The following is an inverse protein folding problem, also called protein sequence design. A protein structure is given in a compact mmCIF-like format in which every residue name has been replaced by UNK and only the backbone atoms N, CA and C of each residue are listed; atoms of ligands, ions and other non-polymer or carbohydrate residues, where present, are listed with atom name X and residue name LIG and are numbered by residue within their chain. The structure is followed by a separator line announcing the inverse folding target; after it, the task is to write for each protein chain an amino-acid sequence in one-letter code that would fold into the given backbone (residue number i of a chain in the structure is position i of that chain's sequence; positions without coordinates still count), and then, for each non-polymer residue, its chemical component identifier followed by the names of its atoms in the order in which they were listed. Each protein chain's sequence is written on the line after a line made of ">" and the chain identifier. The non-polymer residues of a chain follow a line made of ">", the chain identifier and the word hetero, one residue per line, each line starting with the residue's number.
data_IF_639387259657
#
_entry.id   IF_639387259657
#
_cell.length_a   1.000
_cell.length_b   1.000
_cell.length_c   1.000
_cell.angle_alpha   90.00
_cell.angle_beta   90.00
_cell.angle_gamma   90.00
#
_symmetry.space_group_name_H-M   'P 1'
#
loop_
_entity.id
_entity.type
_entity.pdbx_description
1 polymer ?
#
# COMPACT_ATOMS: atom_id res chain seq x y z
N UNK A 1 48.89 -5.65 -42.07
CA UNK A 1 48.08 -6.30 -42.10
C UNK A 1 47.78 -6.52 -40.35
N UNK A 2 47.41 -5.65 -39.92
CA UNK A 2 47.12 -6.52 -37.95
C UNK A 2 46.08 -5.06 -37.43
N UNK A 3 45.48 -4.69 -38.60
CA UNK A 3 44.34 -3.36 -37.57
C UNK A 3 42.52 -3.97 -38.00
N UNK A 4 42.81 -5.24 -38.22
CA UNK A 4 41.18 -6.28 -38.07
C UNK A 4 40.96 -6.87 -37.19
N UNK A 5 41.82 -7.32 -36.40
CA UNK A 5 42.04 -8.23 -35.22
C UNK A 5 41.48 -7.40 -33.86
N UNK A 6 41.22 -6.29 -33.80
CA UNK A 6 41.00 -5.04 -32.66
C UNK A 6 39.81 -5.17 -32.40
N UNK A 7 39.01 -5.90 -32.64
CA UNK A 7 37.03 -5.27 -33.07
C UNK A 7 36.32 -6.61 -32.63
N UNK A 8 37.08 -7.50 -31.33
CA UNK A 8 36.92 -8.58 -30.86
C UNK A 8 36.17 -8.56 -29.72
N UNK A 9 36.69 -8.11 -29.16
CA UNK A 9 36.70 -7.71 -27.44
C UNK A 9 36.11 -6.46 -27.05
N UNK A 10 35.21 -5.83 -27.25
CA UNK A 10 34.55 -4.63 -26.65
C UNK A 10 32.91 -4.85 -26.90
N UNK A 11 32.68 -5.69 -27.04
CA UNK A 11 31.48 -6.29 -26.54
C UNK A 11 30.85 -7.25 -25.94
N UNK A 12 31.27 -6.96 -24.50
CA UNK A 12 29.59 -7.21 -23.80
C UNK A 12 30.38 -5.66 -22.32
N UNK A 13 30.16 -4.73 -22.80
CA UNK A 13 29.90 -4.45 -21.41
C UNK A 13 28.57 -3.34 -21.38
N UNK A 14 27.58 -3.46 -22.33
CA UNK A 14 26.31 -3.03 -22.57
C UNK A 14 24.73 -3.90 -22.39
N UNK A 15 25.43 -5.07 -21.82
CA UNK A 15 24.14 -5.82 -21.01
C UNK A 15 24.59 -5.78 -19.70
N UNK A 16 25.42 -5.35 -18.68
CA UNK A 16 24.97 -5.08 -17.25
C UNK A 16 24.37 -4.18 -16.81
N UNK A 17 23.84 -3.11 -17.81
CA UNK A 17 22.29 -2.48 -17.31
C UNK A 17 20.96 -2.67 -17.53
N UNK A 18 20.95 -3.76 -17.71
CA UNK A 18 19.96 -4.11 -17.33
C UNK A 18 19.01 -4.83 -16.37
N UNK A 19 19.80 -5.27 -15.08
CA UNK A 19 19.21 -6.27 -13.76
C UNK A 19 20.04 -5.37 -12.71
N UNK A 20 20.79 -4.13 -12.68
CA UNK A 20 20.93 -3.37 -11.89
C UNK A 20 19.66 -2.60 -11.60
N UNK A 21 18.47 -2.15 -11.21
CA UNK A 21 17.80 -1.05 -10.23
C UNK A 21 19.01 -0.68 -9.38
N UNK A 22 19.77 0.54 -9.63
CA UNK A 22 19.89 2.08 -9.41
C UNK A 22 18.74 2.30 -9.75
N UNK A 23 17.92 2.25 -8.26
CA UNK A 23 16.96 3.71 -8.49
C UNK A 23 17.64 5.01 -8.29
N UNK A 24 18.58 5.28 -9.71
CA UNK A 24 18.79 6.83 -9.75
C UNK A 24 16.97 6.85 -10.05
N UNK A 25 16.64 8.25 -9.40
CA UNK A 25 15.86 9.04 -9.07
C UNK A 25 16.28 9.85 -10.70
N UNK A 26 15.57 9.14 -11.73
CA UNK A 26 15.67 10.00 -12.86
C UNK A 26 14.06 10.88 -12.65
N UNK A 27 14.58 11.92 -12.70
CA UNK A 27 13.04 13.22 -12.77
C UNK A 27 12.21 13.52 -13.90
N UNK A 28 11.73 12.40 -14.32
CA UNK A 28 11.18 12.08 -15.48
C UNK A 28 10.24 12.52 -15.68
N UNK A 29 9.54 13.10 -14.59
CA UNK A 29 8.47 14.12 -14.30
C UNK A 29 8.41 14.94 -13.12
N UNK A 30 8.55 16.17 -13.18
CA UNK A 30 8.76 17.53 -12.35
C UNK A 30 6.90 17.86 -12.01
N UNK A 31 6.98 18.50 -10.67
CA UNK A 31 5.85 19.30 -10.64
C UNK A 31 5.94 20.40 -10.45
N UNK A 32 6.12 21.24 -11.15
CA UNK A 32 6.17 22.73 -10.96
C UNK A 32 5.61 23.75 -10.55
N UNK A 33 4.29 23.18 -10.44
CA UNK A 33 2.96 24.01 -9.72
C UNK A 33 2.24 23.33 -9.23
N UNK A 34 1.23 23.03 -8.03
CA UNK A 34 -0.13 22.70 -8.40
C UNK A 34 -0.19 23.02 -6.66
N UNK A 35 -1.59 23.86 -6.99
CA UNK A 35 -2.57 24.72 -5.79
C UNK A 35 -4.25 24.13 -6.34
N UNK A 36 -4.35 24.58 -4.89
CA UNK A 36 -6.19 24.20 -5.01
C UNK A 36 -7.24 25.31 -4.14
N UNK A 37 -8.05 25.78 -4.63
CA UNK A 37 -8.59 26.93 -4.39
C UNK A 37 -10.16 26.47 -4.11
N UNK A 38 -10.65 27.02 -3.28
CA UNK A 38 -10.40 28.12 -2.33
C UNK A 38 -9.32 26.86 -1.12
N UNK A 39 -8.76 27.88 -0.48
CA UNK A 39 -7.82 26.97 0.81
C UNK A 39 -9.02 26.68 1.96
N UNK A 40 -10.13 27.62 2.06
CA UNK A 40 -10.69 27.45 3.24
C UNK A 40 -12.21 26.71 2.47
N UNK A 41 -13.12 26.17 3.11
CA UNK A 41 -14.31 25.94 2.66
C UNK A 41 -15.33 25.44 4.10
N UNK A 42 -16.46 25.80 3.50
CA UNK A 42 -17.77 25.51 4.78
C UNK A 42 -18.12 23.72 4.86
N UNK A 43 -18.77 24.07 5.88
CA UNK A 43 -18.89 22.22 6.28
C UNK A 43 -20.29 22.43 4.91
N UNK A 44 -20.70 20.79 4.67
CA UNK A 44 -21.41 20.64 3.73
C UNK A 44 -22.54 20.21 4.54
N UNK A 45 -23.89 21.61 4.38
CA UNK A 45 -25.10 21.52 4.97
C UNK A 45 -26.15 20.19 4.56
N UNK A 46 -26.59 19.57 4.73
CA UNK A 46 -27.87 18.81 4.02
C UNK A 46 -28.52 19.40 3.33
N UNK A 47 -28.51 19.15 1.97
CA UNK A 47 -29.58 20.16 1.24
C UNK A 47 -28.77 21.19 0.57
N UNK A 48 -27.55 21.71 0.53
CA UNK A 48 -26.97 22.82 0.11
C UNK A 48 -25.21 22.14 -0.67
N UNK A 49 -25.64 22.80 -2.01
CA UNK A 49 -24.86 22.01 -2.66
C UNK A 49 -22.96 22.23 -2.56
N UNK A 50 -22.48 20.89 -2.93
CA UNK A 50 -21.20 20.78 -1.88
C UNK A 50 -20.49 21.10 -2.86
N UNK A 51 -18.96 21.82 -1.68
CA UNK A 51 -18.08 22.85 -2.18
C UNK A 51 -17.33 22.64 -3.10
N UNK A 52 -17.21 23.02 -4.16
CA UNK A 52 -16.24 21.99 -5.63
C UNK A 52 -15.06 23.39 -5.07
N UNK A 53 -14.13 22.37 -5.43
CA UNK A 53 -12.27 22.63 -5.18
C UNK A 53 -11.65 22.89 -6.54
N UNK A 54 -11.48 23.98 -6.85
CA UNK A 54 -10.67 24.13 -8.26
C UNK A 54 -9.21 23.58 -8.31
N UNK A 55 -8.59 22.99 -8.57
CA UNK A 55 -7.00 22.55 -9.08
C UNK A 55 -6.67 23.21 -10.35
N UNK A 56 -5.05 23.74 -9.97
CA UNK A 56 -4.69 23.80 -11.15
C UNK A 56 -3.01 23.33 -11.06
N UNK A 57 -2.45 22.41 -12.14
CA UNK A 57 -1.58 22.37 -11.64
C UNK A 57 -0.65 22.19 -13.29
N UNK A 58 1.31 22.26 -13.15
CA UNK A 58 1.86 22.44 -14.12
C UNK A 58 3.04 21.36 -14.28
N UNK A 59 3.10 20.05 -15.16
CA UNK A 59 3.96 19.29 -14.83
C UNK A 59 5.28 19.59 -16.28
N UNK A 60 6.06 19.25 -15.92
CA UNK A 60 7.39 19.44 -16.69
C UNK A 60 8.05 18.15 -17.13
N UNK A 61 8.04 17.15 -18.33
CA UNK A 61 8.33 16.16 -18.27
C UNK A 61 9.28 16.14 -20.33
N UNK A 62 9.82 15.10 -20.57
CA UNK A 62 10.12 14.73 -21.93
C UNK A 62 9.16 13.50 -22.83
N UNK A 63 9.10 13.51 -24.02
CA UNK A 63 8.34 11.98 -24.23
C UNK A 63 9.48 11.12 -24.30
N UNK A 64 10.78 11.42 -24.33
CA UNK A 64 11.73 10.58 -24.45
C UNK A 64 11.94 9.82 -23.05
N UNK A 65 11.56 10.70 -22.21
CA UNK A 65 11.89 10.36 -20.49
C UNK A 65 10.61 9.47 -20.20
N UNK A 66 9.41 9.62 -20.56
CA UNK A 66 7.76 8.89 -20.67
C UNK A 66 8.36 7.70 -21.25
N UNK A 67 8.55 7.51 -22.67
CA UNK A 67 8.54 6.41 -23.30
C UNK A 67 9.55 5.61 -22.43
N UNK A 68 11.41 6.19 -21.79
CA UNK A 68 11.86 5.25 -20.93
C UNK A 68 11.55 4.37 -19.28
N UNK A 69 10.80 5.60 -18.87
CA UNK A 69 10.16 5.23 -17.39
C UNK A 69 8.56 4.59 -17.58
N UNK A 70 7.78 4.74 -18.38
CA UNK A 70 6.87 4.13 -18.65
C UNK A 70 6.20 3.19 -19.96
N UNK A 71 7.32 2.97 -20.81
CA UNK A 71 7.43 2.30 -21.88
C UNK A 71 8.02 0.89 -21.65
N UNK A 72 7.76 -0.21 -20.88
CA UNK A 72 7.91 -1.10 -20.37
C UNK A 72 7.01 -2.33 -21.32
N UNK A 73 7.68 -3.55 -20.65
CA UNK A 73 7.57 -4.35 -21.99
C UNK A 73 5.68 -5.10 -21.43
N UNK A 74 5.45 -4.51 -20.68
CA UNK A 74 3.17 -4.94 -20.01
C UNK A 74 2.71 -3.29 -20.29
N UNK A 75 3.82 -2.24 -20.43
CA UNK A 75 2.76 -0.50 -20.17
C UNK A 75 2.03 -0.78 -21.73
N UNK A 76 0.41 -1.01 -21.69
CA UNK A 76 -0.28 -0.81 -22.66
C UNK A 76 -0.72 0.62 -22.58
N UNK A 77 0.46 1.36 -22.12
CA UNK A 77 -0.13 2.84 -22.14
C UNK A 77 1.25 3.96 -22.49
N UNK A 78 1.46 4.62 -23.44
CA UNK A 78 2.39 5.77 -23.67
C UNK A 78 2.20 6.56 -22.94
N UNK A 79 1.46 6.78 -22.03
CA UNK A 79 0.63 7.93 -21.23
C UNK A 79 1.21 8.06 -19.89
N UNK A 80 1.37 9.36 -19.19
CA UNK A 80 1.60 9.94 -17.99
C UNK A 80 0.41 10.15 -17.46
N UNK A 81 0.00 9.43 -16.11
CA UNK A 81 -0.99 9.62 -15.37
C UNK A 81 -0.81 10.32 -14.41
N UNK A 82 -2.19 10.80 -13.89
CA UNK A 82 -1.94 11.96 -12.35
C UNK A 82 -3.28 11.27 -11.90
N UNK A 83 -3.16 11.83 -10.73
CA UNK A 83 -4.38 11.83 -9.59
C UNK A 83 -3.88 12.61 -7.97
N UNK A 84 -5.12 13.13 -7.70
CA UNK A 84 -5.05 14.38 -6.48
C UNK A 84 -5.14 13.32 -5.47
N UNK A 85 -4.62 12.73 -4.85
CA UNK A 85 -5.00 12.01 -3.00
C UNK A 85 -5.37 12.68 -2.43
N UNK A 86 -5.87 11.83 -0.78
CA UNK A 86 -6.71 12.51 0.11
C UNK A 86 -5.24 11.57 1.27
N UNK A 87 -4.98 13.04 1.95
CA UNK A 87 -4.03 12.13 3.10
C UNK A 87 -5.18 11.78 4.19
N UNK A 88 -6.36 12.05 4.54
CA UNK A 88 -7.23 12.42 5.86
C UNK A 88 -8.25 11.50 5.03
N UNK A 89 -8.19 9.95 6.34
CA UNK A 89 -9.77 8.99 6.20
C UNK A 89 -9.86 8.38 5.20
N UNK A 90 -10.80 7.29 5.30
CA UNK A 90 -10.88 6.08 4.49
C UNK A 90 -12.02 6.96 3.54
N UNK A 91 -11.59 7.36 2.59
CA UNK A 91 -12.45 7.71 1.57
C UNK A 91 -11.91 6.62 0.21
N UNK A 92 -13.41 6.56 -0.64
CA UNK A 92 -13.08 5.97 -1.79
C UNK A 92 -12.27 6.95 -3.00
N UNK A 93 -11.27 6.39 -3.24
CA UNK A 93 -9.94 6.36 -4.65
C UNK A 93 -9.29 7.92 -4.41
N UNK A 94 -8.93 8.03 -5.19
CA UNK A 94 -8.17 9.40 -5.66
C UNK A 94 -9.15 10.68 -5.43
N UNK A 95 -9.43 12.25 -5.24
CA UNK A 95 -10.31 13.25 -5.33
C UNK A 95 -10.31 13.36 -7.18
N UNK A 96 -9.03 13.01 -7.54
CA UNK A 96 -9.61 13.44 -9.11
C UNK A 96 -7.99 12.85 -9.65
N UNK A 97 -8.44 12.21 -11.29
CA UNK A 97 -7.62 11.69 -12.27
C UNK A 97 -7.81 11.52 -13.32
N UNK A 98 -6.82 11.69 -13.97
CA UNK A 98 -6.39 11.78 -15.47
C UNK A 98 -5.46 11.05 -16.36
N UNK A 99 -5.34 11.40 -17.53
CA UNK A 99 -4.04 10.91 -18.17
C UNK A 99 -3.46 11.87 -19.18
N UNK A 100 -2.01 12.29 -19.69
CA UNK A 100 -1.82 13.09 -20.91
C UNK A 100 -1.03 12.23 -21.58
N UNK A 101 -0.49 12.56 -22.46
CA UNK A 101 -0.03 11.83 -23.84
C UNK A 101 0.87 11.85 -23.85
N UNK A 102 2.32 11.24 -23.92
CA UNK A 102 3.26 11.87 -24.01
C UNK A 102 4.01 12.73 -25.14
N UNK A 103 3.60 12.15 -26.27
CA UNK A 103 3.64 13.36 -27.52
C UNK A 103 3.07 15.16 -27.19
N UNK A 104 2.14 15.15 -26.10
CA UNK A 104 1.79 16.62 -25.76
C UNK A 104 2.94 17.32 -25.27
N UNK A 105 4.04 16.52 -24.92
CA UNK A 105 4.86 17.38 -24.04
C UNK A 105 5.73 17.84 -25.11
N UNK A 106 5.77 17.24 -26.24
CA UNK A 106 6.74 17.80 -27.56
C UNK A 106 6.36 19.43 -27.66
N UNK A 107 4.93 19.47 -28.30
CA UNK A 107 3.79 20.43 -28.48
C UNK A 107 3.73 21.40 -27.27
N UNK A 108 3.89 21.76 -26.22
CA UNK A 108 4.63 22.72 -25.04
C UNK A 108 5.43 22.35 -24.31
N UNK A 109 6.70 22.44 -25.04
CA UNK A 109 7.92 22.58 -24.82
C UNK A 109 8.30 21.86 -23.77
N UNK A 110 7.86 21.08 -23.53
CA UNK A 110 8.00 20.17 -22.05
C UNK A 110 6.80 20.69 -20.80
N UNK A 111 6.70 21.29 -20.90
CA UNK A 111 5.41 21.65 -19.81
C UNK A 111 4.20 21.99 -20.28
N UNK A 112 3.21 21.13 -19.32
CA UNK A 112 1.41 21.08 -19.55
C UNK A 112 0.63 21.74 -18.48
N UNK A 113 0.05 22.77 -18.50
CA UNK A 113 -0.65 22.80 -17.52
C UNK A 113 -1.96 22.51 -17.60
N UNK A 114 -2.55 21.95 -16.23
CA UNK A 114 -3.99 21.37 -16.44
C UNK A 114 -4.40 22.14 -15.10
N UNK A 115 -5.63 22.25 -15.75
CA UNK A 115 -7.24 22.63 -14.02
C UNK A 115 -8.32 21.90 -14.59
N UNK A 116 -8.79 22.08 -13.82
CA UNK A 116 -10.07 21.31 -13.34
C UNK A 116 -11.06 21.97 -11.91
N UNK A 117 -11.97 21.14 -11.75
CA UNK A 117 -12.92 20.82 -10.65
C UNK A 117 -12.97 19.58 -10.13
N UNK A 118 -13.07 19.38 -8.60
CA UNK A 118 -13.45 18.22 -7.92
C UNK A 118 -14.24 18.50 -6.84
N UNK A 119 -15.60 17.62 -6.42
CA UNK A 119 -15.99 17.77 -5.09
C UNK A 119 -15.21 17.00 -3.84
N UNK A 120 -14.77 17.93 -3.10
CA UNK A 120 -13.98 18.00 -1.76
C UNK A 120 -14.29 16.82 -1.35
N UNK A 121 -15.24 16.27 -1.23
CA UNK A 121 -15.62 14.73 -0.62
C UNK A 121 -15.81 14.51 0.37
N UNK A 122 -15.78 15.76 1.76
CA UNK A 122 -15.81 15.86 3.32
C UNK A 122 -16.32 15.15 3.58
N UNK A 123 -15.96 14.51 4.50
CA UNK A 123 -16.58 13.53 5.59
C UNK A 123 -17.11 14.61 6.25
N UNK A 124 -17.56 14.11 7.41
CA UNK A 124 -17.81 14.69 8.81
C UNK A 124 -16.79 14.81 9.52
N UNK A 125 -16.23 15.38 10.67
CA UNK A 125 -15.08 15.56 11.37
C UNK A 125 -14.16 16.10 11.02
N UNK A 126 -13.63 16.26 9.79
CA UNK A 126 -12.12 16.31 9.00
C UNK A 126 -12.01 17.81 9.15
N UNK A 127 -11.37 18.27 9.90
CA UNK A 127 -10.94 19.59 10.09
C UNK A 127 -9.74 20.37 8.68
N UNK A 128 -9.32 19.43 8.42
CA UNK A 128 -8.36 19.95 7.26
C UNK A 128 -7.98 18.65 6.27
N UNK A 129 -8.13 18.99 5.18
CA UNK A 129 -7.77 18.25 4.08
C UNK A 129 -6.41 18.10 3.45
N UNK A 130 -5.28 17.37 3.74
CA UNK A 130 -3.65 17.37 2.79
C UNK A 130 -4.48 16.49 1.08
N UNK A 131 -4.32 17.57 0.54
CA UNK A 131 -4.31 17.07 -1.21
C UNK A 131 -3.09 16.96 -1.50
N UNK A 132 -2.56 15.62 -2.11
CA UNK A 132 -0.95 15.69 -2.70
C UNK A 132 -1.71 15.08 -4.74
N UNK A 133 -0.74 16.15 -5.35
CA UNK A 133 -0.96 15.56 -6.82
C UNK A 133 0.41 14.69 -7.03
N UNK A 134 0.01 13.20 -7.19
CA UNK A 134 0.92 11.84 -7.51
C UNK A 134 0.91 11.82 -9.45
N UNK A 135 2.30 11.68 -9.76
CA UNK A 135 2.69 11.83 -10.95
C UNK A 135 2.98 9.72 -11.38
N UNK A 136 2.87 9.54 -12.07
CA UNK A 136 3.77 8.30 -12.49
C UNK A 136 2.85 7.55 -13.78
N UNK A 137 3.30 6.53 -13.77
CA UNK A 137 3.15 5.07 -14.91
C UNK A 137 1.80 4.20 -14.49
N UNK A 138 0.91 4.30 -15.37
CA UNK A 138 -0.37 3.15 -15.24
C UNK A 138 -0.78 2.48 -16.67
N UNK A 139 -1.70 1.56 -16.26
CA UNK A 139 -2.04 0.98 -17.32
C UNK A 139 -3.80 1.28 -17.63
N UNK A 140 -4.55 1.58 -18.74
CA UNK A 140 -5.74 1.13 -18.92
C UNK A 140 -6.08 -0.24 -18.34
N UNK A 141 -7.47 0.08 -17.77
CA UNK A 141 -8.62 -0.99 -17.48
C UNK A 141 -10.03 -0.53 -18.23
N UNK A 142 -10.80 -1.70 -18.15
CA UNK A 142 -12.05 -1.68 -18.64
C UNK A 142 -13.11 -0.41 -18.19
N UNK A 143 -12.48 0.36 -16.90
CA UNK A 143 -13.64 1.32 -15.89
C UNK A 143 -12.75 2.43 -15.95
N UNK A 144 -11.61 2.66 -16.53
CA UNK A 144 -10.54 3.94 -16.87
C UNK A 144 -9.49 4.05 -16.26
N UNK A 145 -8.79 5.60 -16.04
CA UNK A 145 -7.61 4.54 -15.72
C UNK A 145 -7.37 4.41 -14.20
N UNK A 146 -6.62 3.30 -13.93
CA UNK A 146 -6.25 2.71 -12.97
C UNK A 146 -5.19 3.58 -12.12
N UNK A 147 -5.03 3.12 -10.75
CA UNK A 147 -4.04 3.76 -10.02
C UNK A 147 -2.77 3.98 -10.41
N UNK A 148 -2.18 5.18 -9.90
CA UNK A 148 -0.11 4.82 -10.87
C UNK A 148 0.53 3.97 -9.77
N UNK A 149 1.10 2.97 -10.60
CA UNK A 149 1.78 1.60 -10.27
C UNK A 149 3.64 1.95 -10.35
N UNK A 150 3.70 3.02 -10.95
CA UNK A 150 5.18 3.61 -10.77
C UNK A 150 5.01 4.73 -10.66
N UNK A 151 4.94 5.05 -9.49
CA UNK A 151 5.49 6.71 -9.21
C UNK A 151 6.53 7.43 -9.72
N UNK A 152 6.39 8.47 -10.14
CA UNK A 152 7.54 9.29 -10.81
C UNK A 152 7.88 10.60 -9.99
N UNK A 153 6.46 10.99 -9.71
CA UNK A 153 6.65 12.57 -9.11
C UNK A 153 5.37 12.59 -7.70
N UNK A 154 5.70 13.80 -7.01
CA UNK A 154 4.51 14.12 -6.42
C UNK A 154 4.72 15.63 -5.99
N UNK A 155 3.82 16.50 -5.61
CA UNK A 155 3.77 17.71 -5.16
C UNK A 155 4.07 17.48 -3.83
N UNK A 156 4.64 18.81 -3.08
CA UNK A 156 4.05 19.22 -1.88
C UNK A 156 2.84 18.89 -1.50
N UNK A 157 2.31 18.43 -0.17
CA UNK A 157 0.48 18.34 0.11
C UNK A 157 0.15 19.71 0.61
N UNK A 158 -1.18 20.42 -0.46
CA UNK A 158 -1.98 20.86 -0.26
C UNK A 158 -2.91 21.37 1.23
N UNK A 159 -2.94 21.89 1.99
CA UNK A 159 -3.73 21.85 3.18
C UNK A 159 -4.91 22.45 2.50
N UNK A 160 -6.36 21.78 2.63
CA UNK A 160 -7.56 23.02 2.66
C UNK A 160 -7.90 22.86 4.02
N UNK A 161 -8.81 23.97 4.34
CA UNK A 161 -8.96 23.79 5.56
C UNK A 161 -10.39 24.15 5.68
N UNK A 162 -10.93 23.08 6.51
CA UNK A 162 -12.56 23.51 6.82
C UNK A 162 -13.18 24.03 7.96
N UNK A 163 -14.01 25.08 7.81
CA UNK A 163 -14.35 26.26 8.35
C UNK A 163 -15.81 25.69 8.68
N UNK A 164 -16.15 26.20 10.21
CA UNK A 164 -17.42 25.72 10.51
C UNK A 164 -17.66 24.07 10.64
N UNK A 165 -16.27 23.32 10.76
CA UNK A 165 -16.31 22.42 11.55
C UNK A 165 -15.67 22.73 12.92
N UNK A 166 -16.63 22.97 13.91
CA UNK A 166 -16.29 22.96 15.03
C UNK A 166 -16.01 21.32 15.50
N UNK A 167 -14.30 21.12 15.89
CA UNK A 167 -13.76 20.50 16.95
C UNK A 167 -14.41 20.67 18.35
N UNK A 168 -15.17 19.72 18.75
CA UNK A 168 -16.27 19.67 20.27
C UNK A 168 -17.11 20.32 20.59
N UNK A 169 -18.11 20.04 19.81
CA UNK A 169 -19.20 20.11 20.77
C UNK A 169 -20.03 19.10 21.06
N UNK A 170 -19.85 17.62 20.73
CA UNK A 170 -19.94 16.81 21.25
C UNK A 170 -18.68 16.09 21.25
N UNK A 171 -18.14 14.98 22.60
CA UNK A 171 -16.90 14.98 22.70
C UNK A 171 -17.73 13.66 23.24
N UNK A 172 -16.46 12.54 22.96
CA UNK A 172 -16.27 10.88 23.74
C UNK A 172 -15.11 11.29 24.72
N UNK A 173 -15.41 11.18 25.82
CA UNK A 173 -13.84 10.36 27.17
C UNK A 173 -14.07 9.77 27.79
N UNK A 174 -12.79 9.10 28.45
CA UNK A 174 -12.64 8.78 29.14
C UNK A 174 -13.57 7.07 28.37
N UNK A 175 -13.26 6.77 27.46
CA UNK A 175 -13.59 5.52 26.24
C UNK A 175 -12.40 4.14 27.24
N UNK A 176 -13.10 3.37 27.96
CA UNK A 176 -12.50 2.17 28.32
C UNK A 176 -12.89 1.03 28.46
N UNK A 177 -12.58 -0.04 28.38
CA UNK A 177 -12.78 -1.64 28.16
C UNK A 177 -11.77 -2.37 29.08
N UNK A 178 -12.15 -3.57 29.62
CA UNK A 178 -11.87 -4.28 30.13
C UNK A 178 -12.33 -5.72 30.43
N UNK A 179 -11.82 -7.01 30.37
CA UNK A 179 -10.49 -7.00 30.88
C UNK A 179 -9.92 -5.97 29.15
N UNK A 180 -8.13 -6.50 29.09
CA UNK A 180 -7.61 -5.70 28.41
C UNK A 180 -6.80 -6.91 27.52
N UNK A 181 -6.81 -8.22 28.01
CA UNK A 181 -6.18 -9.30 27.98
C UNK A 181 -6.92 -10.22 27.88
N UNK A 182 -7.30 -11.33 26.49
CA UNK A 182 -8.15 -12.19 26.45
C UNK A 182 -7.76 -13.52 25.98
N UNK A 183 -7.92 -14.56 26.07
CA UNK A 183 -7.84 -16.13 25.20
C UNK A 183 -8.54 -15.99 24.20
N UNK A 184 -7.53 -16.36 22.83
CA UNK A 184 -8.17 -16.36 21.21
C UNK A 184 -8.88 -17.40 21.18
N UNK A 185 -10.57 -17.20 21.06
CA UNK A 185 -11.06 -17.92 20.80
C UNK A 185 -12.56 -18.31 21.89
N UNK A 186 -12.13 -17.56 23.40
CA UNK A 186 -13.03 -17.86 23.63
C UNK A 186 -13.80 -16.72 24.28
N UNK A 187 -15.62 -16.93 24.57
CA UNK A 187 -16.21 -15.70 25.33
C UNK A 187 -15.72 -15.02 26.41
N UNK A 188 -15.39 -13.79 26.40
CA UNK A 188 -14.93 -12.70 27.49
C UNK A 188 -16.41 -11.69 27.43
N UNK A 189 -16.82 -11.46 28.91
CA UNK A 189 -17.61 -10.64 29.37
C UNK A 189 -16.79 -9.32 29.38
N UNK A 190 -17.11 -8.34 28.75
CA UNK A 190 -16.16 -6.73 28.85
C UNK A 190 -16.70 -6.00 29.10
N UNK A 191 -16.45 -5.00 30.35
CA UNK A 191 -17.23 -3.79 30.39
C UNK A 191 -16.53 -2.56 29.89
N UNK A 192 -17.76 -2.08 29.23
CA UNK A 192 -17.66 -0.56 28.79
C UNK A 192 -18.03 0.52 29.36
N UNK A 193 -16.83 1.63 29.59
CA UNK A 193 -17.22 2.34 29.98
C UNK A 193 -17.00 3.67 29.28
N UNK A 194 -17.69 4.84 28.52
CA UNK A 194 -17.12 6.18 28.22
C UNK A 194 -17.92 7.56 28.32
N UNK A 195 -17.65 8.33 27.77
CA UNK A 195 -18.47 9.83 28.59
C UNK A 195 -18.87 10.24 27.56
N UNK A 196 -20.09 10.82 27.04
CA UNK A 196 -20.32 11.36 26.03
C UNK A 196 -21.06 13.43 26.47
N UNK A 197 -20.37 13.85 26.11
CA UNK A 197 -20.43 15.54 26.78
C UNK A 197 -20.53 16.21 25.38
N UNK A 198 -22.07 16.74 25.76
CA UNK A 198 -22.93 17.98 24.66
C UNK A 198 -23.21 19.07 24.63
N UNK A 199 -23.57 19.93 24.53
CA UNK A 199 -25.02 21.14 24.96
C UNK A 199 -26.15 20.63 23.72
N UNK A 200 -27.24 20.93 24.56
CA UNK A 200 -28.92 20.48 24.07
C UNK A 200 -28.78 21.29 23.17
N UNK A 201 -28.24 22.38 22.36
CA UNK A 201 -28.42 23.63 21.87
C UNK A 201 -27.98 22.92 20.92
N UNK A 202 -26.72 22.71 20.48
CA UNK A 202 -25.64 22.09 19.50
C UNK A 202 -26.34 20.65 19.21
N UNK A 203 -26.70 19.79 19.97
CA UNK A 203 -27.21 18.80 19.03
C UNK A 203 -28.97 19.14 18.21
N UNK A 204 -29.16 20.33 18.77
CA UNK A 204 -30.81 20.62 17.82
C UNK A 204 -29.87 21.08 16.95
N UNK A 205 -29.25 21.93 16.54
CA UNK A 205 -28.64 22.51 15.67
C UNK A 205 -27.93 21.97 14.69
N UNK A 206 -27.02 20.51 15.47
CA UNK A 206 -26.77 19.75 14.61
C UNK A 206 -27.91 18.43 14.19
N UNK A 207 -28.04 17.65 14.95
CA UNK A 207 -29.16 16.60 14.63
C UNK A 207 -30.56 17.08 14.34
N UNK A 208 -31.27 16.85 12.99
CA UNK A 208 -32.60 16.60 12.83
C UNK A 208 -33.45 16.02 13.80
N UNK A 209 -33.27 14.82 14.18
CA UNK A 209 -34.06 14.27 15.30
C UNK A 209 -33.44 14.66 16.52
N UNK A 210 -32.50 15.47 17.01
CA UNK A 210 -32.51 15.92 18.05
C UNK A 210 -31.79 15.11 18.87
N UNK A 211 -31.17 14.25 18.23
CA UNK A 211 -30.31 12.61 19.20
C UNK A 211 -29.33 12.51 19.01
N UNK A 212 -28.27 12.52 19.90
CA UNK A 212 -26.88 11.55 19.43
C UNK A 212 -27.25 10.01 19.41
N UNK A 213 -26.90 9.21 18.31
CA UNK A 213 -26.63 7.61 18.00
C UNK A 213 -25.18 7.50 18.63
N UNK A 214 -24.93 6.69 19.91
CA UNK A 214 -23.20 6.24 19.63
C UNK A 214 -23.75 4.33 19.44
N UNK A 215 -22.53 4.42 18.43
CA UNK A 215 -22.00 3.15 17.82
C UNK A 215 -20.99 2.38 18.61
N UNK A 216 -20.59 1.40 19.54
CA UNK A 216 -19.31 1.18 18.84
C UNK A 216 -19.16 -0.29 18.50
N UNK A 217 -17.62 -0.51 17.72
CA UNK A 217 -17.24 -1.19 16.68
C UNK A 217 -15.92 -1.64 17.13
N UNK A 218 -15.87 -3.03 16.48
CA UNK A 218 -14.67 -3.76 16.98
C UNK A 218 -13.87 -4.11 15.53
N UNK A 219 -12.35 -3.49 15.50
CA UNK A 219 -11.57 -3.56 14.38
C UNK A 219 -10.58 -4.65 14.33
N UNK A 220 -9.65 -5.74 13.55
CA UNK A 220 -8.33 -5.84 13.81
C UNK A 220 -7.46 -4.82 13.98
N UNK A 221 -6.68 -5.01 14.73
CA UNK A 221 -5.47 -4.31 15.43
C UNK A 221 -4.47 -3.88 14.37
N UNK A 222 -4.39 -4.45 12.95
CA UNK A 222 -3.25 -4.84 12.06
C UNK A 222 -4.33 -3.69 10.52
N UNK A 223 -5.09 -3.32 10.83
CA UNK A 223 -5.66 -2.21 10.17
C UNK A 223 -6.84 -2.38 9.82
N UNK A 224 -7.77 -1.43 8.80
CA UNK A 224 -8.86 -1.68 8.14
C UNK A 224 -10.16 -1.28 9.06
N UNK A 225 -10.47 -0.08 9.44
CA UNK A 225 -11.76 0.70 10.03
C UNK A 225 -12.97 0.82 8.83
N UNK A 226 -13.17 -0.50 8.39
CA UNK A 226 -15.29 -0.13 8.30
C UNK A 226 -15.98 -0.64 8.93
N UNK A 227 -16.93 0.76 8.99
CA UNK A 227 -17.47 0.10 10.18
C UNK A 227 -18.60 0.02 9.40
N UNK A 228 -18.97 -1.01 9.32
CA UNK A 228 -20.36 -2.36 8.77
C UNK A 228 -21.08 -2.42 9.70
N UNK A 229 -20.95 -3.03 10.90
CA UNK A 229 -21.84 -3.48 11.94
C UNK A 229 -21.32 -3.09 13.38
N UNK A 230 -22.27 -2.89 14.41
CA UNK A 230 -21.92 -2.21 15.59
C UNK A 230 -22.39 -3.33 16.24
N UNK A 231 -21.48 -3.66 17.13
CA UNK A 231 -21.51 -4.70 18.55
C UNK A 231 -22.34 -4.11 19.44
N UNK A 232 -23.04 -2.46 19.56
CA UNK A 232 -23.89 -2.39 20.56
C UNK A 232 -23.58 -0.65 19.58
N UNK A 233 -25.18 -0.31 20.54
CA UNK A 233 -25.26 0.94 20.19
C UNK A 233 -26.31 1.36 21.09
N UNK A 234 -26.51 3.03 21.30
CA UNK A 234 -27.87 3.66 22.17
C UNK A 234 -27.84 4.84 21.11
N UNK A 235 -29.01 5.89 21.61
CA UNK A 235 -29.34 6.95 22.00
C UNK A 235 -29.43 7.90 22.57
N UNK A 236 -29.04 9.25 22.88
CA UNK A 236 -29.17 9.98 24.15
C UNK A 236 -29.77 11.30 23.42
N UNK A 237 -30.99 11.50 24.16
CA UNK A 237 -31.82 12.99 23.34
C UNK A 237 -31.08 14.01 24.16
N UNK A 238 -31.27 15.44 23.10
CA UNK A 238 -30.69 16.58 23.11
C UNK A 238 -31.15 17.16 24.58
N UNK A 239 -32.23 16.68 25.17
CA UNK A 239 -32.43 17.40 26.14
C UNK A 239 -31.80 17.07 27.75
N UNK A 240 -31.14 15.84 27.57
CA UNK A 240 -30.19 15.19 28.33
C UNK A 240 -29.18 16.08 28.75
N UNK A 241 -28.92 16.27 27.54
CA UNK A 241 -27.39 17.54 27.75
C UNK A 241 -27.40 18.91 28.15
N UNK A 242 -28.87 19.55 28.31
CA UNK A 242 -29.12 20.91 28.93
C UNK A 242 -28.27 22.14 28.51
N UNK A 243 -27.22 22.36 29.10
CA UNK A 243 -26.30 23.80 29.46
C UNK A 243 -25.08 23.06 28.53
N UNK A 244 -24.88 21.75 28.84
CA UNK A 244 -23.19 21.41 28.32
C UNK A 244 -22.98 20.18 29.46
N UNK A 245 -23.73 19.21 29.65
CA UNK A 245 -23.86 17.89 30.49
C UNK A 245 -22.74 16.88 30.29
N UNK A 246 -22.09 16.19 30.94
CA UNK A 246 -21.40 14.37 30.85
C UNK A 246 -21.94 13.73 30.97
N UNK A 247 -22.41 12.89 30.05
CA UNK A 247 -23.23 11.40 30.22
C UNK A 247 -22.51 10.19 30.22
N UNK A 248 -22.17 9.37 31.10
CA UNK A 248 -21.41 8.32 31.28
C UNK A 248 -22.48 7.85 30.62
N UNK A 249 -22.03 6.23 30.08
CA UNK A 249 -22.35 4.90 29.09
C UNK A 249 -21.37 3.84 29.75
N UNK A 250 -22.26 3.37 30.64
CA UNK A 250 -21.47 1.71 31.21
C UNK A 250 -22.27 0.68 30.96
N UNK A 251 -22.01 -0.47 30.48
CA UNK A 251 -22.55 -1.99 29.64
C UNK A 251 -21.57 -2.44 29.68
N UNK A 252 -21.77 -3.98 29.98
CA UNK A 252 -21.43 -5.22 29.78
C UNK A 252 -22.02 -6.17 28.53
N UNK A 253 -20.67 -6.69 27.52
CA UNK A 253 -21.03 -7.39 26.83
C UNK A 253 -19.94 -8.58 26.54
N UNK A 254 -20.45 -9.68 26.41
CA UNK A 254 -19.96 -11.04 26.08
C UNK A 254 -19.37 -11.27 24.68
N UNK A 255 -17.80 -10.92 24.55
CA UNK A 255 -17.63 -10.97 22.81
C UNK A 255 -16.76 -11.98 22.91
N UNK A 256 -16.90 -12.61 21.51
CA UNK A 256 -15.96 -13.86 21.10
C UNK A 256 -14.48 -12.80 21.13
N UNK A 257 -13.53 -13.62 21.92
CA UNK A 257 -12.24 -12.69 21.37
C UNK A 257 -11.87 -13.19 19.90
N UNK A 258 -10.69 -12.48 19.43
CA UNK A 258 -10.83 -12.93 18.26
C UNK A 258 -9.30 -13.75 18.00
N UNK A 259 -8.66 -14.39 17.27
CA UNK A 259 -7.28 -15.14 17.25
C UNK A 259 -6.09 -14.25 16.92
N UNK A 260 -6.88 -12.95 17.14
CA UNK A 260 -5.59 -11.99 16.90
C UNK A 260 -6.27 -10.90 17.34
N UNK A 261 -4.98 -10.19 17.73
CA UNK A 261 -5.27 -8.38 18.53
C UNK A 261 -6.25 -7.25 18.23
N UNK A 262 -7.44 -6.93 18.72
CA UNK A 262 -8.03 -5.95 17.87
C UNK A 262 -8.40 -5.10 19.11
N UNK A 263 -8.89 -4.07 18.23
CA UNK A 263 -9.51 -2.25 18.98
C UNK A 263 -10.25 -2.33 18.89
N UNK A 264 -11.43 -1.56 20.25
CA UNK A 264 -12.56 -1.49 19.76
C UNK A 264 -12.67 -0.04 19.90
N UNK A 265 -13.86 1.06 19.05
CA UNK A 265 -13.94 2.45 19.09
C UNK A 265 -15.54 2.81 19.05
N UNK A 266 -15.61 3.99 19.68
CA UNK A 266 -17.27 4.23 19.52
C UNK A 266 -17.12 5.52 19.21
N UNK A 267 -18.20 5.28 17.80
CA UNK A 267 -18.85 6.82 17.12
C UNK A 267 -20.06 7.21 17.72
N UNK A 268 -19.79 8.86 17.45
CA UNK A 268 -21.08 9.28 17.46
C UNK A 268 -22.10 9.62 16.45
N UNK A 269 -23.05 9.86 16.05
CA UNK A 269 -23.53 10.23 14.82
C UNK A 269 -25.00 10.70 15.32
N UNK A 270 -25.16 11.76 13.87
CA UNK A 270 -27.15 12.24 14.06
C UNK A 270 -27.56 10.60 13.41
N UNK A 271 -29.09 10.13 13.94
CA UNK A 271 -29.66 9.28 13.39
C UNK A 271 -29.89 9.82 11.45
N UNK A 272 -29.22 9.53 11.01
CA UNK A 272 -29.31 8.85 9.26
C UNK A 272 -28.89 7.36 8.88
N UNK A 273 -29.16 7.14 8.23
CA UNK A 273 -28.91 5.43 7.56
C UNK A 273 -28.12 5.64 6.95
N UNK A 274 -26.74 4.43 7.69
CA UNK A 274 -25.25 4.96 7.48
C UNK A 274 -24.72 5.65 6.42
N UNK A 275 -23.51 6.33 7.31
CA UNK A 275 -22.48 6.78 6.51
C UNK A 275 -21.51 8.53 6.67
N UNK A 276 -22.44 9.16 6.47
CA UNK A 276 -22.16 10.89 6.08
C UNK A 276 -22.24 11.71 8.20
N UNK A 277 -22.65 11.14 8.95
CA UNK A 277 -22.67 12.37 10.24
C UNK A 277 -22.27 11.93 11.25
N UNK A 278 -21.25 11.54 11.32
CA UNK A 278 -19.89 11.30 12.28
C UNK A 278 -19.65 12.66 13.24
N UNK A 279 -20.34 12.59 14.38
CA UNK A 279 -20.07 13.85 15.49
C UNK A 279 -18.94 13.52 16.20
N UNK A 280 -18.52 12.42 16.61
CA UNK A 280 -16.95 12.27 17.22
C UNK A 280 -16.84 10.46 16.88
N UNK A 281 -15.53 10.53 17.41
CA UNK A 281 -15.54 9.03 17.37
C UNK A 281 -13.84 9.09 18.72
N UNK A 282 -14.17 7.91 19.58
CA UNK A 282 -13.51 7.98 20.36
C UNK A 282 -11.86 7.63 20.55
N UNK A 283 -11.00 7.23 20.86
CA UNK A 283 -9.43 7.20 20.69
C UNK A 283 -10.26 5.22 20.76
N UNK A 284 -8.88 4.78 19.98
CA UNK A 284 -8.90 3.06 19.85
C UNK A 284 -8.70 2.54 21.55
N UNK A 285 -9.40 1.65 22.03
CA UNK A 285 -8.99 0.62 23.05
C UNK A 285 -8.54 -1.02 22.54
N UNK A 286 -6.95 -1.11 23.11
CA UNK A 286 -6.38 -1.83 22.18
C UNK A 286 -7.01 -3.54 22.83
N UNK A 287 -6.97 -4.20 22.58
CA UNK A 287 -7.41 -5.78 23.39
C UNK A 287 -6.57 -6.43 22.70
N UNK A 288 -5.74 -7.36 23.61
CA UNK A 288 -4.61 -8.19 23.40
C UNK A 288 -5.22 -9.94 23.45
N UNK A 289 -5.19 -10.48 22.02
CA UNK A 289 -5.86 -11.68 21.94
C UNK A 289 -4.70 -12.55 21.29
N UNK A 290 -3.39 -12.37 21.15
CA UNK A 290 -2.57 -12.72 20.49
C UNK A 290 -2.10 -14.20 21.09
N UNK A 291 -2.21 -15.10 20.21
CA UNK A 291 -1.59 -16.52 20.39
C UNK A 291 -0.64 -17.00 21.35
N UNK A 292 -1.33 -17.57 22.15
CA UNK A 292 -0.70 -18.71 23.08
C UNK A 292 -1.45 -19.95 23.31
N UNK A 293 -1.16 -20.90 23.47
CA UNK A 293 -1.68 -22.33 23.83
C UNK A 293 -2.23 -22.14 25.31
N UNK A 294 -3.09 -23.12 25.66
CA UNK A 294 -4.16 -23.14 26.38
C UNK A 294 -3.97 -22.83 28.30
N UNK A 295 -2.73 -22.49 28.37
CA UNK A 295 -1.99 -21.62 29.58
C UNK A 295 -1.40 -20.71 29.85
N UNK A 296 -2.05 -19.84 29.60
CA UNK A 296 -1.25 -18.60 29.91
C UNK A 296 -2.25 -17.48 30.43
N UNK A 297 -1.16 -16.73 31.31
CA UNK A 297 -1.98 -15.20 32.15
C UNK A 297 -2.66 -15.74 33.76
N UNK A 298 -2.03 -16.82 34.43
CA UNK A 298 -2.30 -16.96 35.68
C UNK A 298 -0.90 -15.85 36.28
N UNK A 299 -1.21 -15.38 37.86
CA UNK A 299 -0.02 -14.60 38.45
C UNK A 299 0.76 -15.87 39.07
N UNK A 300 2.09 -15.76 38.14
CA UNK A 300 3.20 -16.54 38.81
C UNK A 300 3.91 -17.90 38.15
N UNK A 301 3.33 -17.38 36.22
CA UNK A 301 3.95 -17.82 35.56
C UNK A 301 4.56 -17.25 34.64
N UNK A 302 5.68 -17.55 33.71
CA UNK A 302 6.28 -16.78 32.67
C UNK A 302 5.35 -15.89 32.13
N UNK A 303 6.13 -15.26 31.55
CA UNK A 303 5.28 -14.03 30.05
C UNK A 303 5.28 -14.91 29.05
N UNK A 304 4.26 -14.42 28.46
CA UNK A 304 4.00 -15.13 26.91
C UNK A 304 4.96 -15.06 25.80
N UNK A 305 6.14 -15.66 25.28
CA UNK A 305 6.87 -15.75 24.45
C UNK A 305 6.09 -15.89 23.03
N UNK A 306 6.14 -14.91 22.39
CA UNK A 306 5.49 -14.84 20.65
C UNK A 306 6.06 -15.66 20.27
N UNK A 307 4.27 -16.54 19.29
CA UNK A 307 5.24 -17.54 18.45
C UNK A 307 5.72 -16.38 17.27
N UNK A 308 7.10 -17.26 16.71
CA UNK A 308 7.98 -16.34 15.64
C UNK A 308 6.79 -16.93 14.51
N UNK A 309 6.12 -15.67 13.65
CA UNK A 309 5.50 -16.02 12.64
C UNK A 309 6.40 -15.90 11.60
N UNK A 310 6.22 -17.52 11.03
CA UNK A 310 7.00 -17.60 9.87
C UNK A 310 5.81 -17.05 8.94
N UNK A 311 5.71 -16.15 8.46
CA UNK A 311 5.58 -14.58 7.80
C UNK A 311 5.74 -15.69 6.02
N UNK A 312 4.56 -16.71 5.37
CA UNK A 312 4.55 -17.20 4.19
C UNK A 312 4.49 -16.02 3.09
N UNK A 313 4.69 -14.58 3.72
CA UNK A 313 5.60 -13.93 2.60
C UNK A 313 6.38 -14.27 1.65
N UNK A 314 6.59 -14.84 0.62
CA UNK A 314 7.66 -14.99 -0.38
C UNK A 314 8.58 -14.35 -0.53
N UNK A 315 9.41 -13.96 0.59
CA UNK A 315 10.42 -12.95 0.29
C UNK A 315 11.24 -13.39 -0.67
N UNK A 316 11.43 -13.36 -2.10
CA UNK A 316 12.42 -13.09 -2.04
C UNK A 316 13.89 -12.74 -1.57
N UNK A 317 14.24 -12.86 -0.77
CA UNK A 317 15.78 -12.10 -0.06
C UNK A 317 16.96 -12.14 -1.21
N UNK A 318 17.59 -11.13 -1.77
CA UNK A 318 18.55 -11.62 -2.43
C UNK A 318 19.83 -11.28 -1.24
N UNK A 319 20.27 -12.21 -0.64
CA UNK A 319 21.07 -12.64 0.64
C UNK A 319 22.42 -11.58 -0.29
N UNK A 320 23.01 -10.67 0.09
CA UNK A 320 23.98 -9.79 -0.05
C UNK A 320 25.65 -11.36 -0.06
N UNK A 321 25.85 -11.58 -1.79
CA UNK A 321 26.92 -12.82 -1.57
C UNK A 321 27.89 -12.46 -0.95
N UNK A 322 28.84 -11.82 -0.50
CA UNK A 322 29.87 -10.99 -0.33
C UNK A 322 29.76 -10.64 1.52
N UNK A 323 28.85 -10.98 2.08
CA UNK A 323 28.17 -10.76 3.67
C UNK A 323 29.09 -11.55 4.27
N UNK A 324 30.23 -12.72 3.80
CA UNK A 324 30.79 -13.25 4.70
C UNK A 324 32.84 -13.00 4.05
N UNK A 325 33.09 -11.82 3.45
CA UNK A 325 34.20 -11.51 3.25
C UNK A 325 34.57 -12.83 2.79
N UNK A 326 35.94 -12.78 1.79
CA UNK A 326 36.65 -13.57 0.81
C UNK A 326 37.95 -13.53 1.48
N UNK A 327 38.45 -13.85 1.77
CA UNK A 327 40.02 -13.86 2.43
C UNK A 327 40.99 -14.28 1.45
N UNK A 328 40.31 -15.34 0.51
CA UNK A 328 41.59 -15.28 -0.99
C UNK A 328 40.29 -15.11 -2.00
N UNK A 329 40.88 -15.28 -3.34
CA UNK A 329 40.71 -15.33 -4.87
C UNK A 329 39.82 -16.85 -4.93
N UNK A 330 39.82 -17.87 -4.24
CA UNK A 330 39.46 -19.17 -4.47
C UNK A 330 37.95 -18.83 -3.63
N UNK A 331 37.87 -18.24 -2.50
CA UNK A 331 36.86 -18.04 -2.12
C UNK A 331 35.84 -17.17 -2.76
N UNK A 332 36.57 -15.98 -3.03
CA UNK A 332 35.36 -15.16 -3.74
C UNK A 332 34.96 -15.74 -5.03
N UNK A 333 35.45 -16.30 -5.98
CA UNK A 333 35.36 -17.08 -7.20
C UNK A 333 34.15 -18.02 -6.61
N UNK A 334 34.18 -18.71 -5.54
CA UNK A 334 33.16 -19.44 -5.24
C UNK A 334 31.49 -18.96 -4.46
N UNK A 335 32.33 -17.94 -3.96
CA UNK A 335 30.62 -17.10 -3.53
C UNK A 335 30.29 -16.81 -4.30
N UNK A 336 30.34 -16.04 -5.60
CA UNK A 336 29.99 -15.24 -6.83
C UNK A 336 29.35 -16.81 -8.08
N UNK A 337 29.64 -17.84 -7.74
CA UNK A 337 29.74 -18.59 -8.34
C UNK A 337 28.33 -19.57 -7.64
N UNK A 338 28.49 -19.89 -6.43
CA UNK A 338 27.27 -20.31 -5.73
C UNK A 338 25.97 -18.79 -5.91
N UNK A 339 26.34 -18.13 -5.82
CA UNK A 339 25.51 -16.89 -6.18
C UNK A 339 24.37 -17.08 -7.36
N UNK A 340 25.40 -17.05 -8.79
CA UNK A 340 24.70 -17.03 -9.76
C UNK A 340 24.04 -18.30 -10.14
N UNK A 341 24.24 -19.19 -9.58
CA UNK A 341 24.12 -20.76 -9.78
C UNK A 341 22.34 -20.70 -8.94
N UNK A 342 22.20 -20.20 -7.37
CA UNK A 342 20.92 -20.01 -6.84
C UNK A 342 20.40 -19.22 -7.41
N UNK A 343 20.52 -18.11 -8.30
CA UNK A 343 19.69 -17.39 -8.89
C UNK A 343 19.37 -17.75 -10.64
N UNK A 344 20.07 -18.61 -11.42
CA UNK A 344 20.14 -19.11 -12.50
C UNK A 344 18.89 -20.00 -12.33
N UNK A 345 18.78 -20.59 -11.49
CA UNK A 345 17.49 -21.80 -11.39
C UNK A 345 16.16 -21.00 -12.03
N UNK A 346 15.55 -19.97 -10.68
CA UNK A 346 14.85 -19.27 -11.29
C UNK A 346 14.32 -18.21 -12.05
N UNK A 347 15.39 -17.90 -12.76
CA UNK A 347 15.32 -17.13 -14.16
C UNK A 347 15.07 -18.37 -15.15
N UNK A 348 15.33 -19.27 -15.18
CA UNK A 348 15.49 -20.64 -15.75
C UNK A 348 13.84 -21.05 -16.03
N UNK A 349 13.19 -21.40 -14.65
CA UNK A 349 11.75 -21.31 -14.53
C UNK A 349 11.16 -20.52 -15.37
N UNK A 350 11.03 -19.41 -15.41
CA UNK A 350 10.35 -18.30 -15.69
C UNK A 350 10.67 -18.01 -17.02
N UNK A 351 11.87 -18.32 -17.67
CA UNK A 351 11.97 -18.64 -19.42
C UNK A 351 11.09 -19.02 -19.83
N UNK A 352 11.30 -20.66 -19.35
CA UNK A 352 10.33 -21.56 -20.00
C UNK A 352 9.08 -21.47 -19.55
N UNK A 353 8.41 -20.52 -18.42
CA UNK A 353 6.84 -20.60 -18.64
C UNK A 353 7.05 -19.37 -19.50
N UNK A 354 7.50 -18.47 -19.76
CA UNK A 354 7.31 -17.19 -20.92
C UNK A 354 7.33 -17.80 -21.97
N UNK A 355 8.11 -18.89 -22.49
CA UNK A 355 8.35 -19.43 -23.82
C UNK A 355 7.24 -20.03 -24.09
N UNK A 356 6.20 -21.29 -23.02
CA UNK A 356 4.98 -21.55 -22.96
C UNK A 356 3.49 -20.56 -23.32
N UNK A 357 3.68 -19.22 -22.72
CA UNK A 357 2.81 -18.23 -23.04
C UNK A 357 2.81 -17.77 -24.48
N UNK A 358 4.24 -17.26 -25.01
CA UNK A 358 4.57 -16.76 -26.21
C UNK A 358 3.99 -17.58 -27.39
N UNK A 359 3.85 -19.25 -26.83
CA UNK A 359 3.42 -19.87 -27.74
C UNK A 359 1.93 -20.25 -27.86
N UNK A 360 1.79 -20.09 -26.82
CA UNK A 360 -0.30 -20.31 -26.92
C UNK A 360 -0.50 -18.91 -27.13
N UNK A 361 0.13 -18.28 -27.09
CA UNK A 361 -0.61 -16.39 -27.46
C UNK A 361 -0.14 -16.34 -29.08
N UNK A 362 0.46 -17.20 -29.42
CA UNK A 362 1.36 -17.04 -30.97
C UNK A 362 -0.19 -16.82 -32.25
N UNK A 363 -1.21 -17.63 -31.85
CA UNK A 363 -2.43 -17.74 -32.86
C UNK A 363 -2.48 -18.14 -34.23
N UNK A 364 -1.29 -18.45 -34.59
CA UNK A 364 -0.53 -18.74 -35.80
C UNK A 364 0.78 -17.67 -36.78
N UNK A 365 0.91 -16.63 -35.77
CA UNK A 365 1.90 -15.85 -36.44
C UNK A 365 3.16 -16.48 -36.35
N UNK A 366 3.69 -17.21 -37.54
CA UNK A 366 4.95 -17.54 -37.66
C UNK A 366 6.42 -16.88 -36.71
N UNK A 367 6.31 -15.59 -36.65
CA UNK A 367 7.35 -14.48 -35.61
C UNK A 367 7.25 -14.78 -34.82
N UNK A 368 6.20 -15.27 -33.81
CA UNK A 368 5.85 -15.29 -32.55
C UNK A 368 6.55 -16.99 -32.43
N UNK A 369 6.01 -17.47 -32.99
CA UNK A 369 6.07 -19.16 -32.94
C UNK A 369 7.72 -19.32 -32.60
N UNK A 370 8.34 -18.34 -33.85
CA UNK A 370 10.15 -18.66 -33.91
C UNK A 370 10.40 -18.06 -32.52
N UNK A 371 10.27 -17.02 -32.21
CA UNK A 371 10.54 -16.47 -30.69
C UNK A 371 10.45 -17.47 -29.52
N UNK A 372 9.66 -17.79 -29.50
CA UNK A 372 8.85 -18.85 -28.32
C UNK A 372 10.06 -19.85 -28.78
N UNK A 373 10.00 -20.60 -29.67
CA UNK A 373 11.08 -21.75 -30.03
C UNK A 373 12.85 -21.13 -29.74
N UNK A 374 12.89 -20.13 -29.81
CA UNK A 374 14.19 -19.53 -29.61
C UNK A 374 14.57 -19.49 -28.08
N UNK A 375 13.36 -18.62 -27.24
CA UNK A 375 13.59 -18.68 -25.93
C UNK A 375 13.68 -20.14 -25.43
N UNK A 376 12.77 -20.73 -25.69
CA UNK A 376 13.03 -22.40 -25.10
C UNK A 376 13.95 -22.75 -25.59
N UNK A 377 14.95 -22.71 -26.63
CA UNK A 377 16.24 -23.23 -26.92
C UNK A 377 17.33 -22.72 -25.69
N UNK A 378 17.58 -21.24 -25.96
CA UNK A 378 17.87 -20.74 -24.83
C UNK A 378 18.04 -21.07 -23.33
N UNK A 379 16.77 -21.17 -23.05
CA UNK A 379 16.62 -21.75 -21.46
C UNK A 379 16.82 -23.29 -21.51
N UNK A 380 16.81 -24.04 -22.27
CA UNK A 380 17.15 -25.60 -22.32
C UNK A 380 18.62 -25.14 -22.08
N UNK A 381 19.36 -24.87 -23.16
CA UNK A 381 20.97 -25.03 -23.10
C UNK A 381 21.56 -24.05 -22.04
N UNK A 382 21.55 -23.13 -21.81
CA UNK A 382 21.39 -22.54 -20.42
C UNK A 382 21.48 -23.38 -18.81
N UNK A 383 20.32 -24.46 -18.55
CA UNK A 383 19.73 -24.87 -17.71
C UNK A 383 20.92 -26.51 -18.21
N UNK A 384 21.06 -26.88 -19.27
CA UNK A 384 22.14 -28.17 -19.62
C UNK A 384 23.51 -27.56 -19.26
N UNK A 385 24.05 -26.64 -19.06
CA UNK A 385 25.23 -26.00 -18.80
C UNK A 385 25.66 -26.04 -17.52
N UNK A 386 24.75 -25.35 -16.95
CA UNK A 386 24.62 -25.86 -15.21
C UNK A 386 24.75 -26.65 -14.67
N UNK A 387 23.55 -27.61 -15.25
CA UNK A 387 23.53 -28.98 -14.62
C UNK A 387 25.33 -30.00 -14.85
N UNK A 388 25.66 -29.97 -16.12
CA UNK A 388 26.88 -30.04 -16.34
C UNK A 388 27.69 -29.52 -15.73
N UNK A 389 28.18 -28.19 -15.15
CA UNK A 389 28.90 -27.69 -14.83
C UNK A 389 29.03 -28.41 -13.32
N UNK A 390 27.80 -28.25 -12.45
CA UNK A 390 27.56 -28.84 -10.89
C UNK A 390 28.28 -30.40 -11.22
N UNK A 391 28.04 -31.31 -11.96
CA UNK A 391 27.69 -32.38 -11.88
C UNK A 391 29.25 -33.04 -12.35
N UNK A 392 30.04 -31.83 -13.27
CA UNK A 392 31.97 -32.24 -13.72
C UNK A 392 32.38 -32.12 -12.20
N UNK A 393 32.28 -31.32 -11.31
CA UNK A 393 32.59 -31.01 -10.14
C UNK A 393 32.67 -31.81 -9.25
N UNK A 394 31.87 -32.28 -8.66
CA UNK A 394 31.39 -33.18 -8.15
C UNK A 394 32.07 -34.87 -8.57
N UNK A 395 32.00 -34.95 -9.66
CA UNK A 395 32.88 -36.68 -10.45
C UNK A 395 34.22 -35.65 -9.79
N UNK A 396 35.19 -34.85 -10.15
CA UNK A 396 36.68 -34.86 -9.78
C UNK A 396 36.82 -35.03 -7.98
N UNK A 397 35.95 -34.22 -7.32
CA UNK A 397 35.86 -34.23 -5.66
C UNK A 397 35.91 -35.96 -5.34
N UNK A 398 34.73 -36.63 -6.21
CA UNK A 398 34.36 -38.09 -5.51
C UNK A 398 36.09 -38.85 -6.27
N UNK A 399 36.85 -38.80 -7.49
CA UNK A 399 38.34 -39.01 -7.73
C UNK A 399 39.47 -38.77 -7.02
N UNK A 400 39.28 -37.69 -6.27
CA UNK A 400 39.75 -37.19 -5.62
C UNK A 400 40.16 -37.93 -4.18
N UNK A 401 38.67 -37.83 -3.53
CA UNK A 401 38.43 -38.33 -2.19
C UNK A 401 38.53 -40.10 -1.99
N UNK A 402 39.17 -40.50 -3.16
CA UNK A 402 38.71 -42.01 -3.40
C UNK A 402 40.40 -41.76 -2.93
N UNK A 403 41.63 -41.42 -3.39
CA UNK A 403 43.44 -41.53 -3.11
C UNK A 403 43.66 -40.16 -1.64
N UNK A 404 42.64 -40.53 -1.14
CA UNK A 404 43.05 -39.28 0.48
C UNK A 404 42.72 -40.68 1.56
N UNK A 405 43.82 -41.23 2.52
CA UNK A 405 43.63 -41.97 3.34
C UNK A 405 42.60 -40.93 4.87
N UNK A 406 41.71 -41.49 5.14
CA UNK A 406 41.06 -40.86 5.91
C UNK A 406 41.72 -40.83 7.90
N UNK A 407 41.60 -39.12 8.05
CA UNK A 407 42.25 -38.67 8.69
C UNK A 407 41.27 -39.27 9.89
#
# INVERSE_FOLDING_TARGET
>A
MLIKKIKLFLTPLVILSGFFGFVFYSNAATVNHFDINPKTISKIIPGEPVPSLQYEFVITSSEDEIQNECGGFFSAGKNLYWEIARSAGSGPGPAARGSIVASDFLLNNGSIPKTGSFNSGITANTTSINYQLLIGCGAPDEFGPTGITKRLAASAPITVNITGQQTGTVAISNFDANPKNVQPGSTNDFNFSFDITAKQSDVENTCSDKKIVWRMYRFPADGGDVFENPIKSGAITSTEFGSGKTIPQNFSQSIVALNKDFIFKVRLSCNVSFGSDTLATSNAVLIQSGGAGPNCGNPGQPECEKPKVEDRTIFFSIPNPLKGGADDLSGLIKIIAQWIFNLAIPIAVIMIIYSGVLFLTAQGNSQQVTKAKDVLKWAVVGLAIILIGSGFVTLIKSILELGAPKP
#
